data_IF_607931406735
#
_entry.id   IF_607931406735
#
_cell.length_a   1.000
_cell.length_b   1.000
_cell.length_c   1.000
_cell.angle_alpha   90.00
_cell.angle_beta   90.00
_cell.angle_gamma   90.00
#
_symmetry.space_group_name_H-M   'P 1'
#
loop_
_entity.id
_entity.type
_entity.pdbx_description
1 polymer ?
#
# COMPACT_ATOMS: atom_id res chain seq x y z
N UNK A 1 15.06 17.03 -12.33
CA UNK A 1 14.56 16.32 -11.13
C UNK A 1 13.37 14.99 -11.02
N UNK A 2 14.26 13.73 -11.82
CA UNK A 2 13.22 12.70 -12.27
C UNK A 2 13.42 11.97 -10.65
N UNK A 3 12.90 12.01 -9.45
CA UNK A 3 12.63 11.37 -8.44
C UNK A 3 11.85 9.93 -8.61
N UNK A 4 12.39 8.88 -8.67
CA UNK A 4 11.53 7.81 -9.15
C UNK A 4 11.95 6.34 -8.16
N UNK A 5 11.06 5.73 -8.35
CA UNK A 5 11.28 3.81 -7.60
C UNK A 5 12.15 2.83 -8.51
N UNK A 6 12.92 2.53 -7.83
CA UNK A 6 13.88 1.50 -9.13
C UNK A 6 13.71 0.09 -8.02
N UNK A 7 13.87 -0.69 -8.57
CA UNK A 7 13.86 -2.06 -8.22
C UNK A 7 15.53 -2.60 -8.16
N UNK A 8 16.04 -3.07 -6.73
CA UNK A 8 17.25 -3.85 -6.82
C UNK A 8 17.06 -5.01 -6.00
N UNK A 9 18.23 -5.75 -7.07
CA UNK A 9 18.83 -7.44 -6.83
C UNK A 9 19.00 -7.66 -5.40
N UNK A 10 18.88 -8.18 -4.85
CA UNK A 10 19.88 -8.57 -3.63
C UNK A 10 20.09 -10.21 -2.91
N UNK A 11 20.84 -10.79 -2.37
CA UNK A 11 20.79 -11.77 -1.85
C UNK A 11 19.48 -12.25 -0.91
N UNK A 12 18.50 -13.09 -1.30
CA UNK A 12 17.87 -13.94 -0.43
C UNK A 12 18.23 -13.70 1.03
N UNK A 13 17.10 -13.12 1.88
CA UNK A 13 17.47 -12.85 3.59
C UNK A 13 18.60 -12.16 3.20
N UNK A 14 19.83 -11.19 2.93
CA UNK A 14 20.09 -9.80 2.81
C UNK A 14 19.32 -8.73 2.38
N UNK A 15 18.21 -8.71 2.58
CA UNK A 15 17.84 -7.43 2.36
C UNK A 15 16.79 -6.39 3.20
N UNK A 16 17.00 -6.87 4.77
CA UNK A 16 17.08 -6.34 5.58
C UNK A 16 18.70 -5.65 5.72
N UNK A 17 19.42 -6.39 5.77
CA UNK A 17 20.94 -5.84 6.14
C UNK A 17 21.60 -5.01 4.88
N UNK A 18 20.67 -5.17 3.83
CA UNK A 18 21.08 -4.24 2.32
C UNK A 18 20.60 -3.10 2.96
N UNK A 19 19.08 -2.87 3.30
CA UNK A 19 18.29 -1.65 3.72
C UNK A 19 19.58 -0.64 4.59
N UNK A 20 19.81 -1.49 5.64
CA UNK A 20 20.23 -0.65 6.33
C UNK A 20 21.40 -0.39 6.21
N UNK A 21 22.54 -1.05 5.82
CA UNK A 21 23.87 -0.66 5.49
C UNK A 21 23.34 0.77 4.02
N UNK A 22 22.64 0.27 3.38
CA UNK A 22 22.39 1.51 2.54
C UNK A 22 22.08 2.71 3.04
N UNK A 23 21.12 2.96 4.00
CA UNK A 23 20.63 3.72 4.69
C UNK A 23 21.70 4.84 5.99
N UNK A 24 22.69 3.78 5.77
CA UNK A 24 23.79 3.76 6.77
C UNK A 24 24.93 4.71 5.93
N UNK A 25 24.63 4.65 4.80
CA UNK A 25 26.00 4.86 3.66
C UNK A 25 25.00 5.95 2.78
N UNK A 26 23.84 6.60 3.03
CA UNK A 26 23.52 7.82 2.46
C UNK A 26 23.68 8.65 3.47
N UNK A 27 24.00 8.37 4.70
CA UNK A 27 23.70 8.95 5.63
C UNK A 27 25.14 9.90 5.89
N UNK A 28 25.99 9.16 5.81
CA UNK A 28 28.12 8.88 5.68
C UNK A 28 28.34 9.84 4.51
N UNK A 29 27.14 9.54 3.41
CA UNK A 29 28.24 10.16 2.18
C UNK A 29 27.22 11.35 2.04
N UNK A 30 26.42 11.63 2.88
CA UNK A 30 25.22 12.91 3.12
C UNK A 30 24.76 12.77 1.46
N UNK A 31 24.22 11.31 1.20
CA UNK A 31 23.36 11.80 -0.44
C UNK A 31 21.78 11.84 -0.10
N UNK A 32 21.24 12.03 1.05
CA UNK A 32 19.92 12.53 1.38
C UNK A 32 19.59 13.38 0.60
N UNK A 33 20.17 14.07 -0.57
CA UNK A 33 19.41 14.41 -1.42
C UNK A 33 18.56 13.92 -3.09
N UNK A 34 19.82 12.88 -3.03
CA UNK A 34 19.50 12.12 -4.15
C UNK A 34 18.77 10.86 -4.16
N UNK A 35 18.80 10.26 -2.34
CA UNK A 35 17.93 8.96 -1.98
C UNK A 35 17.33 8.84 -0.76
N UNK A 36 16.29 8.68 -1.44
CA UNK A 36 14.83 9.29 -0.27
C UNK A 36 14.45 8.40 0.35
N UNK A 37 14.46 7.30 0.24
CA UNK A 37 13.46 6.03 0.39
C UNK A 37 13.96 4.83 0.34
N UNK A 38 13.96 4.14 1.07
CA UNK A 38 14.25 2.20 1.20
C UNK A 38 13.42 1.69 1.77
N UNK A 39 12.65 1.03 0.69
CA UNK A 39 11.92 -0.27 0.84
C UNK A 39 11.71 -1.59 0.59
N UNK A 40 11.28 -2.39 1.68
CA UNK A 40 11.27 -3.77 1.57
C UNK A 40 9.52 -4.44 1.62
N UNK A 41 9.18 -4.95 -0.02
CA UNK A 41 7.73 -5.38 0.36
C UNK A 41 7.50 -6.61 1.06
N UNK A 42 7.18 -5.67 2.42
CA UNK A 42 6.66 -6.91 3.51
C UNK A 42 5.04 -6.41 3.84
N UNK A 43 4.75 -7.68 3.91
CA UNK A 43 3.43 -7.29 4.40
C UNK A 43 2.77 -7.98 5.82
N UNK A 44 2.32 -7.17 6.68
CA UNK A 44 1.65 -7.25 8.18
C UNK A 44 0.57 -8.46 8.30
N UNK A 45 1.17 -9.92 8.50
CA UNK A 45 -0.09 -10.63 8.27
C UNK A 45 -0.18 -10.61 10.31
N UNK A 46 -1.38 -10.92 10.27
CA UNK A 46 -1.69 -10.95 11.93
C UNK A 46 -2.24 -12.62 12.21
N UNK A 47 -0.63 -13.50 12.52
CA UNK A 47 -1.21 -14.60 12.94
C UNK A 47 -1.56 -14.61 14.31
N UNK A 48 -2.85 -15.90 14.55
CA UNK A 48 -3.39 -16.13 15.77
C UNK A 48 -2.25 -17.27 16.46
N UNK A 49 -1.45 -17.55 17.25
CA UNK A 49 -0.53 -18.10 18.15
C UNK A 49 -1.89 -18.99 19.34
N UNK A 50 -1.35 -20.15 19.09
CA UNK A 50 -2.21 -21.23 20.38
C UNK A 50 -2.41 -20.28 21.84
N UNK A 51 -3.37 -19.67 22.11
CA UNK A 51 -3.16 -18.75 23.33
C UNK A 51 -4.47 -16.98 23.28
N UNK A 52 -4.27 -17.34 21.69
CA UNK A 52 -5.56 -16.10 21.83
C UNK A 52 -4.46 -14.34 21.61
N UNK A 53 -3.33 -14.67 21.62
CA UNK A 53 -2.25 -13.18 21.30
C UNK A 53 -2.05 -13.35 19.76
N UNK A 54 -2.76 -12.14 19.59
CA UNK A 54 -2.48 -11.53 18.22
C UNK A 54 -0.95 -10.80 18.04
N UNK A 55 -0.05 -11.79 17.23
CA UNK A 55 1.20 -11.38 16.66
C UNK A 55 0.87 -10.78 15.47
N UNK A 56 1.72 -9.55 15.41
CA UNK A 56 1.98 -8.84 13.95
C UNK A 56 3.07 -9.47 13.20
N UNK A 57 3.54 -10.20 12.30
CA UNK A 57 4.13 -11.40 11.28
C UNK A 57 4.98 -10.91 10.36
N UNK A 58 5.58 -9.74 9.97
CA UNK A 58 6.19 -9.61 8.64
C UNK A 58 6.36 -10.49 7.82
N UNK A 59 5.62 -10.90 6.69
CA UNK A 59 6.03 -11.55 5.77
C UNK A 59 6.33 -11.10 4.14
N UNK A 60 7.75 -11.06 3.93
CA UNK A 60 8.62 -10.95 2.20
C UNK A 60 7.79 -11.17 1.35
N UNK A 61 7.30 -10.18 0.49
CA UNK A 61 6.43 -10.71 -0.88
C UNK A 61 7.37 -10.56 -2.09
N UNK A 62 8.46 -10.37 -2.13
CA UNK A 62 9.55 -10.48 -2.69
C UNK A 62 10.65 -10.80 -2.61
N UNK A 63 11.03 -11.71 -1.98
CA UNK A 63 12.23 -12.48 -1.54
C UNK A 63 13.51 -12.10 -2.23
N UNK A 64 14.70 -10.96 -2.14
CA UNK A 64 15.59 -11.01 -2.76
C UNK A 64 15.64 -9.59 -3.33
N UNK A 65 14.47 -8.91 -3.06
CA UNK A 65 14.54 -7.62 -3.89
C UNK A 65 13.99 -6.41 -2.86
N UNK A 66 15.07 -5.23 -3.09
CA UNK A 66 14.53 -4.08 -2.31
C UNK A 66 14.01 -2.93 -3.32
N UNK A 67 13.20 -1.37 -3.02
CA UNK A 67 12.97 -1.00 -3.84
C UNK A 67 13.81 0.24 -3.26
N UNK A 68 14.14 1.41 -3.99
CA UNK A 68 15.14 2.57 -3.74
C UNK A 68 13.95 3.92 -4.27
N UNK A 69 13.82 5.19 -3.62
CA UNK A 69 13.30 6.10 -3.95
C UNK A 69 14.88 6.86 -4.56
N UNK A 70 14.91 7.13 -5.47
CA UNK A 70 16.03 7.88 -5.88
C UNK A 70 15.46 9.30 -7.03
N UNK A 71 16.62 10.42 -6.83
CA UNK A 71 16.75 10.94 -7.92
C UNK A 71 17.84 10.91 -8.84
N UNK A 72 17.80 9.94 -10.26
CA UNK A 72 18.84 9.60 -10.97
C UNK A 72 18.72 10.63 -12.35
N UNK A 73 18.28 11.88 -11.99
CA UNK A 73 17.88 12.95 -13.11
C UNK A 73 17.58 12.49 -14.42
N UNK A 74 16.97 14.02 -14.74
CA UNK A 74 16.26 13.75 -16.00
C UNK A 74 17.17 13.56 -17.80
N UNK A 75 18.18 12.81 -17.33
CA UNK A 75 19.16 12.16 -18.42
C UNK A 75 19.11 11.02 -18.43
N UNK A 76 18.37 10.21 -19.47
CA UNK A 76 18.34 8.86 -19.41
C UNK A 76 19.59 8.46 -19.68
N UNK A 77 20.43 7.99 -19.09
CA UNK A 77 21.69 6.92 -19.38
C UNK A 77 23.39 7.82 -18.48
N UNK A 78 22.88 8.70 -17.94
CA UNK A 78 23.74 9.13 -16.74
C UNK A 78 24.02 8.33 -15.40
N UNK A 79 25.02 7.85 -15.41
CA UNK A 79 25.10 7.09 -14.21
C UNK A 79 25.51 8.31 -13.13
N UNK A 80 24.14 8.41 -12.42
CA UNK A 80 24.66 9.65 -11.50
C UNK A 80 25.78 8.34 -10.11
N UNK A 81 25.89 9.02 -9.09
CA UNK A 81 26.69 8.78 -7.90
C UNK A 81 25.60 7.92 -6.83
N UNK A 82 24.46 8.34 -6.75
CA UNK A 82 23.17 7.63 -6.10
C UNK A 82 23.41 6.41 -6.54
N UNK A 83 23.65 5.94 -8.06
CA UNK A 83 23.46 4.43 -8.11
C UNK A 83 24.50 4.06 -8.22
N UNK A 84 26.14 4.05 -8.38
CA UNK A 84 26.84 4.05 -7.78
C UNK A 84 27.13 3.78 -5.98
N UNK A 85 26.30 4.43 -5.39
CA UNK A 85 26.41 4.18 -4.07
C UNK A 85 25.27 2.74 -3.56
N UNK A 86 23.98 2.90 -4.51
CA UNK A 86 23.02 1.62 -4.21
C UNK A 86 23.72 0.12 -4.65
N UNK A 87 24.93 0.41 -6.47
CA UNK A 87 25.23 -0.37 -6.79
C UNK A 87 26.58 -0.97 -5.78
N UNK A 88 27.68 -0.35 -5.39
CA UNK A 88 28.60 -0.71 -4.33
C UNK A 88 27.87 -1.13 -2.69
N UNK A 89 26.63 -1.11 -2.61
CA UNK A 89 26.17 -1.46 -1.25
C UNK A 89 26.49 -3.24 -1.49
N UNK A 90 26.97 -3.56 0.00
CA UNK A 90 27.44 -4.77 0.27
C UNK A 90 25.82 -5.75 0.58
N UNK A 91 25.66 -6.72 -0.90
CA UNK A 91 24.64 -7.44 -0.53
C UNK A 91 23.67 -7.21 -2.02
N UNK A 92 23.77 -5.97 -2.92
CA UNK A 92 23.36 -5.20 -3.85
C UNK A 92 24.18 -6.69 -5.43
N UNK A 93 23.68 -7.18 -5.68
CA UNK A 93 23.76 -7.75 -7.63
C UNK A 93 23.73 -6.93 -8.09
N UNK A 94 22.53 -5.96 -8.32
CA UNK A 94 22.55 -4.56 -9.31
C UNK A 94 20.66 -4.45 -9.44
N UNK A 95 20.70 -3.44 -10.24
CA UNK A 95 19.40 -2.64 -10.45
C UNK A 95 18.62 -3.61 -11.40
N UNK A 96 17.28 -4.14 -11.42
CA UNK A 96 16.09 -4.40 -12.34
C UNK A 96 15.95 -3.72 -13.36
N UNK A 97 16.41 -4.01 -14.55
CA UNK A 97 16.67 -3.38 -15.65
C UNK A 97 17.87 -3.50 -16.85
N UNK A 98 18.05 -2.97 -17.81
CA UNK A 98 19.22 -3.46 -19.01
C UNK A 98 20.12 -3.73 -18.23
N UNK A 99 21.49 -4.12 -18.77
CA UNK A 99 22.29 -4.35 -17.85
C UNK A 99 23.36 -2.86 -17.62
N UNK A 100 22.96 -1.95 -18.19
CA UNK A 100 24.07 -0.83 -18.41
C UNK A 100 22.61 0.08 -17.24
N UNK A 101 21.40 0.03 -17.71
CA UNK A 101 20.88 0.91 -17.12
C UNK A 101 19.47 0.77 -16.02
N UNK A 102 18.98 1.80 -15.01
CA UNK A 102 17.92 1.43 -14.06
C UNK A 102 17.18 1.18 -14.96
N UNK A 103 15.68 1.11 -14.62
CA UNK A 103 14.51 0.86 -15.22
C UNK A 103 13.67 1.56 -14.23
N UNK A 104 12.47 2.80 -14.11
CA UNK A 104 12.30 2.98 -12.79
C UNK A 104 10.73 2.40 -12.74
N UNK A 105 10.00 1.93 -12.06
CA UNK A 105 8.87 1.52 -12.08
C UNK A 105 7.61 2.24 -12.78
N UNK A 106 7.05 1.38 -13.10
CA UNK A 106 5.61 2.26 -13.69
C UNK A 106 5.02 2.82 -12.83
N UNK A 107 4.02 4.11 -13.08
CA UNK A 107 2.92 4.59 -11.50
C UNK A 107 2.40 3.46 -11.23
N UNK A 108 1.51 2.41 -11.93
CA UNK A 108 0.95 1.34 -11.41
C UNK A 108 1.92 0.44 -10.45
N UNK A 109 2.70 -0.19 -10.61
CA UNK A 109 4.13 -0.90 -9.78
C UNK A 109 4.19 0.10 -8.52
N UNK A 110 4.17 1.08 -8.62
CA UNK A 110 5.09 1.90 -7.86
C UNK A 110 3.78 1.75 -6.84
N UNK A 111 2.12 2.30 -7.27
CA UNK A 111 1.08 2.16 -6.37
C UNK A 111 0.63 1.24 -5.66
N UNK A 112 1.09 -0.20 -6.05
CA UNK A 112 0.91 -1.33 -5.88
C UNK A 112 2.00 -1.66 -4.47
N UNK A 113 3.44 -1.30 -5.08
CA UNK A 113 4.44 -1.52 -4.12
C UNK A 113 3.94 -0.80 -2.55
N UNK A 114 3.87 0.45 -2.79
CA UNK A 114 3.12 1.53 -1.59
C UNK A 114 2.28 0.96 -0.76
N UNK A 115 1.22 0.44 -1.41
CA UNK A 115 -0.33 -0.01 -0.76
C UNK A 115 0.43 -1.53 0.07
N UNK A 116 1.34 -2.53 -0.39
CA UNK A 116 1.81 -3.62 0.44
C UNK A 116 2.73 -3.22 0.99
N UNK A 117 3.53 -1.67 1.51
CA UNK A 117 4.06 -1.96 2.03
C UNK A 117 4.05 -0.63 3.59
N UNK A 118 2.32 -0.63 3.50
CA UNK A 118 1.63 0.49 4.28
C UNK A 118 1.93 1.64 4.60
N UNK A 119 3.19 1.96 3.70
CA UNK A 119 3.38 2.99 3.65
C UNK A 119 2.31 4.33 2.44
N UNK A 120 1.70 3.78 2.08
CA UNK A 120 0.46 4.30 1.48
C UNK A 120 -0.67 4.98 2.86
N UNK A 121 0.47 6.26 3.64
CA UNK A 121 -0.01 7.19 3.92
C UNK A 121 -0.31 8.33 3.21
N UNK A 122 -1.65 8.44 2.89
CA UNK A 122 -2.13 9.82 2.64
C UNK A 122 -1.87 10.48 1.29
N UNK A 123 -2.03 9.76 0.29
CA UNK A 123 -2.54 10.74 -1.05
C UNK A 123 -4.59 9.76 -1.04
N UNK A 124 -5.09 10.24 -0.94
CA UNK A 124 -6.54 9.61 -1.41
C UNK A 124 -6.15 8.65 -2.26
N UNK A 125 -6.48 7.48 -1.82
CA UNK A 125 -6.89 6.10 -2.35
C UNK A 125 -8.12 6.95 -2.33
N UNK A 126 -9.06 6.76 -4.13
CA UNK A 126 -10.51 6.75 -4.05
C UNK A 126 -10.47 5.45 -3.28
N UNK A 127 -10.30 4.91 -2.10
CA UNK A 127 -11.25 4.31 -0.90
C UNK A 127 -12.59 4.87 -1.85
N UNK A 128 -13.12 3.75 -2.61
CA UNK A 128 -14.69 4.04 -2.18
C UNK A 128 -14.78 3.88 -0.83
N UNK A 129 -14.42 5.21 -0.07
CA UNK A 129 -15.44 5.24 0.96
C UNK A 129 -16.50 5.41 0.56
N UNK A 130 -17.16 4.32 0.24
CA UNK A 130 -19.07 4.66 -0.41
C UNK A 130 -19.09 5.31 1.56
N UNK A 131 -18.82 7.03 1.08
CA UNK A 131 -19.32 7.40 2.92
C UNK A 131 -21.18 7.85 2.28
N UNK A 132 -21.62 6.95 2.57
CA UNK A 132 -22.97 6.93 2.44
C UNK A 132 -23.36 8.27 3.67
N UNK A 133 -24.01 8.98 2.89
CA UNK A 133 -24.91 9.95 3.19
C UNK A 133 -26.15 9.84 3.59
N UNK A 134 -26.56 10.38 4.75
CA UNK A 134 -27.86 10.39 4.98
C UNK A 134 -29.43 10.85 3.77
N UNK A 135 -29.86 10.00 3.28
CA UNK A 135 -30.56 9.71 2.49
C UNK A 135 -30.06 9.31 0.90
N UNK A 136 -28.82 8.66 1.45
CA UNK A 136 -28.46 7.70 -0.48
C UNK A 136 -28.98 6.91 -0.40
N UNK A 137 -29.48 6.27 -1.20
CA UNK A 137 -30.43 5.14 -1.94
C UNK A 137 -29.08 4.07 -1.96
N UNK A 138 -29.59 3.12 -1.37
CA UNK A 138 -28.58 1.75 -0.97
C UNK A 138 -29.14 0.66 -1.08
N UNK A 139 -28.69 -0.39 -1.67
CA UNK A 139 -29.55 -1.81 -1.95
C UNK A 139 -28.55 -2.93 -0.76
N UNK A 140 -29.27 -3.54 -0.18
CA UNK A 140 -28.72 -4.97 0.80
C UNK A 140 -28.36 -5.68 -0.21
N UNK A 141 -26.86 -6.29 0.29
CA UNK A 141 -26.48 -7.09 -0.75
C UNK A 141 -26.07 -9.02 0.26
N UNK A 142 -26.05 -8.58 0.96
CA UNK A 142 -25.78 -9.94 2.38
C UNK A 142 -26.93 -9.51 3.56
N UNK A 143 -26.86 -10.55 4.33
CA UNK A 143 -27.73 -11.19 5.32
C UNK A 143 -29.24 -11.34 4.85
N UNK A 144 -30.49 -11.38 5.98
CA UNK A 144 -31.87 -11.88 5.75
C UNK A 144 -32.67 -10.75 4.83
N UNK A 145 -31.93 -9.38 4.53
CA UNK A 145 -32.59 -8.53 3.95
C UNK A 145 -31.64 -8.27 2.60
N UNK A 146 -31.26 -9.19 1.93
CA UNK A 146 -30.43 -9.15 0.67
C UNK A 146 -31.22 -8.97 -0.38
N UNK A 147 -31.17 -8.13 -1.59
CA UNK A 147 -32.07 -8.13 -2.58
C UNK A 147 -33.07 -6.88 -2.34
N UNK A 148 -33.46 -6.36 -1.01
CA UNK A 148 -33.75 -5.04 -0.57
C UNK A 148 -33.32 -4.07 -0.79
N UNK A 149 -33.83 -2.92 -1.50
CA UNK A 149 -33.65 -1.67 -1.27
C UNK A 149 -34.20 -0.27 -0.21
N UNK A 150 -33.34 0.20 0.09
CA UNK A 150 -33.75 1.08 1.12
C UNK A 150 -33.12 2.80 1.33
N UNK A 151 -33.56 3.35 1.76
CA UNK A 151 -32.49 4.96 1.99
C UNK A 151 -31.93 5.00 3.82
N UNK A 152 -30.56 5.45 3.38
CA UNK A 152 -29.81 5.82 4.54
C UNK A 152 -30.56 6.43 5.46
N UNK A 153 -30.40 6.51 6.99
CA UNK A 153 -31.04 7.70 7.86
C UNK A 153 -30.07 8.04 8.51
N UNK A 154 -29.28 7.61 8.79
CA UNK A 154 -28.22 7.63 9.80
C UNK A 154 -27.15 6.72 9.73
N UNK A 155 -26.17 7.58 10.00
CA UNK A 155 -24.32 7.10 9.56
C UNK A 155 -23.44 6.70 10.78
N UNK A 156 -23.13 5.73 11.30
CA UNK A 156 -21.98 5.80 12.20
C UNK A 156 -20.53 5.21 11.72
N UNK A 157 -19.95 6.52 11.48
CA UNK A 157 -18.49 6.03 10.84
C UNK A 157 -17.94 5.39 11.88
N UNK A 158 -17.77 5.56 13.33
CA UNK A 158 -16.86 5.30 14.51
C UNK A 158 -17.12 3.33 14.47
N UNK A 159 -18.10 3.25 14.13
CA UNK A 159 -18.69 1.80 14.81
C UNK A 159 -18.75 0.77 12.78
N UNK A 160 -18.64 1.65 12.03
CA UNK A 160 -18.81 1.26 10.67
C UNK A 160 -19.94 0.41 10.44
N UNK A 161 -21.18 1.11 10.84
CA UNK A 161 -22.69 1.07 10.99
C UNK A 161 -23.46 1.82 9.85
N UNK A 162 -24.54 1.55 9.29
CA UNK A 162 -25.48 2.33 8.81
C UNK A 162 -26.95 1.38 8.95
N UNK A 163 -27.74 2.84 9.46
CA UNK A 163 -29.16 3.06 9.58
C UNK A 163 -29.65 2.61 8.62
N UNK A 164 -30.20 2.09 7.90
CA UNK A 164 -31.08 2.07 6.87
C UNK A 164 -32.40 1.75 6.79
N UNK A 165 -33.37 2.80 6.32
CA UNK A 165 -34.71 2.72 6.13
C UNK A 165 -35.35 1.73 5.04
N UNK A 166 -35.36 0.16 5.03
CA UNK A 166 -35.17 -0.73 3.96
C UNK A 166 -37.13 -0.64 3.50
N UNK A 167 -37.79 -0.61 2.37
CA UNK A 167 -39.01 -0.52 1.95
C UNK A 167 -39.28 -2.06 1.74
N UNK A 168 -39.86 -2.51 2.57
CA UNK A 168 -40.46 -3.90 2.70
C UNK A 168 -42.09 -3.93 2.44
N UNK A 169 -42.53 -4.28 1.33
CA UNK A 169 -44.26 -4.76 1.44
C UNK A 169 -44.39 -3.56 1.77
N UNK A 170 -44.54 -2.29 1.35
CA UNK A 170 -44.29 -0.66 1.23
C UNK A 170 -44.63 0.16 2.76
N UNK A 171 -44.04 -0.44 3.50
CA UNK A 171 -43.56 0.00 4.60
C UNK A 171 -41.98 0.01 4.92
N UNK A 172 -41.83 1.31 5.38
CA UNK A 172 -40.45 2.16 6.18
C UNK A 172 -39.66 0.97 6.98
N UNK A 173 -39.06 0.07 7.00
CA UNK A 173 -38.65 -0.37 8.05
C UNK A 173 -36.88 -0.24 8.90
N UNK A 174 -36.63 0.40 9.54
CA UNK A 174 -35.17 0.50 10.38
C UNK A 174 -34.73 -0.32 10.47
N UNK A 175 -33.61 -1.20 9.79
CA UNK A 175 -32.27 -1.89 10.01
C UNK A 175 -31.28 -1.39 10.21
N UNK A 176 -30.37 -1.66 11.17
CA UNK A 176 -28.76 -1.51 11.07
C UNK A 176 -27.94 -2.53 10.57
N UNK A 177 -27.16 -1.82 9.48
CA UNK A 177 -26.71 -2.91 8.77
C UNK A 177 -25.19 -2.58 8.62
N UNK A 178 -24.01 -3.35 8.16
CA UNK A 178 -22.44 -2.90 8.29
C UNK A 178 -22.16 -2.08 6.81
N UNK A 179 -21.09 -1.41 6.65
CA UNK A 179 -21.13 -0.79 5.29
C UNK A 179 -20.61 -2.32 4.48
N UNK A 180 -20.12 -3.62 5.29
CA UNK A 180 -19.71 -4.13 3.49
C UNK A 180 -20.91 -5.23 3.32
N UNK A 181 -22.36 -4.46 4.22
CA UNK A 181 -23.33 -5.50 3.76
C UNK A 181 -24.56 -4.41 2.40
N UNK A 182 -23.94 -3.02 2.35
CA UNK A 182 -24.89 -2.45 1.36
C UNK A 182 -24.35 -1.49 0.31
N UNK A 183 -24.42 -2.03 -0.43
CA UNK A 183 -24.13 -1.19 -1.59
C UNK A 183 -25.09 0.01 -2.38
N UNK A 184 -24.45 1.04 -2.85
CA UNK A 184 -25.43 2.24 -3.21
C UNK A 184 -25.50 1.78 -4.27
N UNK A 185 -27.48 1.78 -4.73
CA UNK A 185 -27.76 1.43 -5.32
C UNK A 185 -28.02 2.19 -6.65
#
# INVERSE_FOLDING_TARGET
MSIEWYAVHTYVGHEEKVKHNLEQRVKVLGMQDKIFQVLIPTEEVVEHREGGKKEVVRRKLYPGYIYVLVDLGDTPGEVNEAWEVVRNTPGVTGFVGTATHPVPLTPDEVQHLLEIAGLAGKKETPKPQVTFKEGDVVRVVSGPFAEFTGVVSEVNLERQKVKVLVSIFGRETPVELEFSQVVRA
#
